data_IF_401319238600
#
_entry.id   IF_401319238600
#
_cell.length_a   1.000
_cell.length_b   1.000
_cell.length_c   1.000
_cell.angle_alpha   90.00
_cell.angle_beta   90.00
_cell.angle_gamma   90.00
#
_symmetry.space_group_name_H-M   'P 1'
#
loop_
_entity.id
_entity.type
_entity.pdbx_description
1 polymer ?
#
# COMPACT_ATOMS: atom_id res chain seq x y z
N UNK A 1 3.29 67.60 -30.41
CA UNK A 1 3.73 66.10 -30.74
C UNK A 1 4.11 65.74 -30.19
N UNK A 2 3.75 64.39 -29.09
CA UNK A 2 3.75 63.87 -27.72
C UNK A 2 4.30 63.01 -28.16
N UNK A 3 4.84 62.11 -28.20
CA UNK A 3 5.43 60.63 -28.24
C UNK A 3 4.52 59.86 -27.65
N UNK A 4 4.65 58.57 -28.06
CA UNK A 4 3.46 57.75 -27.56
C UNK A 4 4.70 57.18 -26.96
N UNK A 5 4.43 56.65 -25.73
CA UNK A 5 4.97 55.09 -25.21
C UNK A 5 4.12 54.36 -25.66
N UNK A 6 4.70 52.89 -26.11
CA UNK A 6 4.73 52.07 -26.21
C UNK A 6 4.67 50.63 -24.88
N UNK A 7 3.89 50.22 -24.25
CA UNK A 7 3.82 49.18 -22.95
C UNK A 7 4.52 48.14 -23.43
N UNK A 8 5.45 47.50 -22.72
CA UNK A 8 6.27 46.59 -23.04
C UNK A 8 5.46 45.50 -21.54
N UNK A 9 4.72 44.13 -22.56
CA UNK A 9 4.25 42.89 -21.46
C UNK A 9 5.51 42.13 -21.11
N UNK A 10 5.58 42.82 -19.63
CA UNK A 10 6.49 42.28 -18.63
C UNK A 10 6.03 41.16 -18.08
N UNK A 11 7.28 40.03 -18.21
CA UNK A 11 7.47 38.52 -17.58
C UNK A 11 7.10 38.66 -16.69
N UNK A 12 6.04 38.01 -15.61
CA UNK A 12 5.70 38.25 -14.48
C UNK A 12 6.12 37.46 -13.64
N UNK A 13 6.69 37.66 -12.50
CA UNK A 13 7.91 36.29 -11.52
C UNK A 13 6.76 35.43 -11.06
N UNK A 14 7.42 34.30 -10.49
CA UNK A 14 6.93 33.07 -10.15
C UNK A 14 6.28 34.16 -8.80
N UNK A 15 6.61 34.32 -7.87
CA UNK A 15 6.36 35.19 -6.81
C UNK A 15 5.09 36.09 -6.69
N UNK A 16 5.01 36.67 -7.60
CA UNK A 16 4.44 37.58 -8.25
C UNK A 16 3.00 36.61 -8.68
N UNK A 17 3.31 35.56 -8.97
CA UNK A 17 1.88 35.39 -9.71
C UNK A 17 1.26 34.03 -8.76
N UNK A 18 2.33 33.33 -7.58
CA UNK A 18 2.32 32.99 -6.34
C UNK A 18 0.92 33.66 -5.28
N UNK A 19 1.25 35.16 -5.32
CA UNK A 19 0.46 35.98 -4.34
C UNK A 19 -0.72 36.27 -5.12
N UNK A 20 -0.99 36.42 -6.17
CA UNK A 20 -2.36 36.78 -6.98
C UNK A 20 -3.34 35.04 -6.87
N UNK A 21 -2.29 34.24 -6.85
CA UNK A 21 -3.18 33.03 -6.92
C UNK A 21 -3.87 32.93 -5.16
N UNK A 22 -3.06 33.35 -4.17
CA UNK A 22 -3.40 33.19 -2.91
C UNK A 22 -4.85 34.51 -2.79
N UNK A 23 -4.44 35.49 -3.38
CA UNK A 23 -5.27 36.21 -3.18
C UNK A 23 -6.95 35.91 -4.25
N UNK A 24 -6.57 35.64 -5.13
CA UNK A 24 -7.76 35.39 -6.10
C UNK A 24 -8.35 33.81 -5.66
N UNK A 25 -7.63 32.94 -4.50
CA UNK A 25 -8.26 32.14 -3.93
C UNK A 25 -9.14 32.33 -2.65
N UNK A 26 -8.68 33.48 -1.89
CA UNK A 26 -9.62 34.00 -1.09
C UNK A 26 -10.91 34.62 -1.32
N UNK A 27 -10.82 35.15 -2.87
CA UNK A 27 -11.79 36.20 -3.19
C UNK A 27 -12.84 34.56 -3.55
N UNK A 28 -12.48 33.56 -4.20
CA UNK A 28 -13.55 32.54 -4.57
C UNK A 28 -13.81 32.10 -3.56
N UNK A 29 -13.55 32.44 -2.19
CA UNK A 29 -13.93 31.65 -0.62
C UNK A 29 -14.93 32.81 -0.61
N UNK A 30 -14.26 33.91 -0.24
CA UNK A 30 -15.23 34.68 0.26
C UNK A 30 -16.50 35.10 -0.84
N UNK A 31 -16.82 35.04 -2.05
CA UNK A 31 -17.80 34.83 -2.86
C UNK A 31 -18.86 33.92 -2.63
N UNK A 32 -17.93 32.33 -2.08
CA UNK A 32 -18.86 31.79 -1.82
C UNK A 32 -19.77 31.23 -0.41
N UNK A 33 -18.95 32.12 0.43
CA UNK A 33 -18.95 32.30 2.01
C UNK A 33 -20.46 33.49 1.87
N UNK A 34 -20.50 34.38 1.57
CA UNK A 34 -20.95 35.35 0.85
C UNK A 34 -22.52 34.90 0.01
N UNK A 35 -22.78 33.59 -0.15
CA UNK A 35 -23.43 32.72 -1.33
C UNK A 35 -23.66 34.55 -2.41
N UNK A 36 -22.64 34.66 -3.03
CA UNK A 36 -22.78 35.61 -3.96
C UNK A 36 -23.77 35.05 -5.20
N UNK A 37 -23.92 36.25 -6.16
CA UNK A 37 -24.32 35.35 -7.83
C UNK A 37 -23.56 34.05 -8.28
N UNK A 38 -24.05 33.27 -9.24
CA UNK A 38 -23.21 32.21 -9.51
C UNK A 38 -22.37 32.56 -10.69
N UNK A 39 -22.75 33.67 -11.62
CA UNK A 39 -22.18 34.35 -12.63
C UNK A 39 -20.95 34.79 -12.19
N UNK A 40 -21.21 35.63 -10.88
CA UNK A 40 -19.54 35.96 -10.04
C UNK A 40 -18.37 34.96 -9.55
N UNK A 41 -19.31 33.92 -9.25
CA UNK A 41 -18.59 32.78 -8.44
C UNK A 41 -17.90 32.01 -9.70
N UNK A 42 -18.75 31.89 -10.60
CA UNK A 42 -17.81 30.80 -11.91
C UNK A 42 -16.99 31.94 -12.67
N UNK A 43 -17.11 33.45 -13.34
CA UNK A 43 -15.91 34.08 -13.23
C UNK A 43 -14.67 34.12 -12.46
N UNK A 44 -14.86 34.23 -11.15
CA UNK A 44 -13.57 34.24 -10.14
C UNK A 44 -13.02 32.64 -10.22
N UNK A 45 -13.82 32.05 -10.48
CA UNK A 45 -13.33 30.55 -10.70
C UNK A 45 -12.42 30.43 -12.40
N UNK A 46 -13.03 30.81 -13.63
CA UNK A 46 -12.36 30.87 -14.37
C UNK A 46 -11.13 31.55 -14.63
N UNK A 47 -10.78 33.06 -13.67
CA UNK A 47 -9.88 33.59 -13.06
C UNK A 47 -8.89 32.64 -12.53
N UNK A 48 -9.22 31.92 -11.51
CA UNK A 48 -8.32 30.84 -10.69
C UNK A 48 -7.49 30.09 -11.61
N UNK A 49 -8.46 29.32 -12.17
CA UNK A 49 -8.07 28.42 -13.22
C UNK A 49 -6.80 28.90 -13.92
N UNK A 50 -6.96 30.13 -14.98
CA UNK A 50 -6.09 30.63 -15.67
C UNK A 50 -5.04 30.87 -14.86
N UNK A 51 -5.02 31.83 -13.99
CA UNK A 51 -3.82 31.60 -13.12
C UNK A 51 -2.98 30.17 -12.67
N UNK A 52 -3.63 29.57 -12.70
CA UNK A 52 -2.85 28.42 -12.38
C UNK A 52 -2.13 27.57 -13.30
N UNK A 53 -2.49 28.26 -15.05
CA UNK A 53 -2.30 27.41 -16.01
C UNK A 53 -1.10 28.23 -16.18
N UNK A 54 -0.78 29.44 -16.08
CA UNK A 54 0.13 30.39 -16.56
C UNK A 54 1.42 30.05 -15.15
N UNK A 55 0.98 30.04 -13.86
CA UNK A 55 2.10 29.61 -12.86
C UNK A 55 2.48 28.23 -13.01
N UNK A 56 1.66 27.10 -13.35
CA UNK A 56 2.28 25.83 -14.26
C UNK A 56 3.27 26.60 -15.23
N UNK A 57 3.44 26.98 -16.11
CA UNK A 57 4.04 27.33 -17.37
C UNK A 57 5.22 28.19 -16.98
N UNK A 58 5.07 29.24 -15.87
CA UNK A 58 6.53 29.73 -15.63
C UNK A 58 7.05 28.94 -14.77
N UNK A 59 6.57 28.14 -14.05
CA UNK A 59 7.38 27.64 -12.69
C UNK A 59 7.95 25.83 -13.38
N UNK A 60 7.18 25.32 -13.76
CA UNK A 60 7.04 23.86 -14.17
C UNK A 60 6.31 23.06 -13.24
N UNK A 61 5.57 24.02 -12.17
CA UNK A 61 4.74 23.18 -11.13
C UNK A 61 3.21 23.58 -10.41
N UNK A 62 2.53 23.02 -10.08
CA UNK A 62 1.52 23.22 -10.38
C UNK A 62 1.55 23.64 -8.78
N UNK A 63 0.65 24.86 -8.26
CA UNK A 63 0.22 25.83 -7.58
C UNK A 63 -0.13 25.10 -6.06
N UNK A 64 0.19 24.85 -5.24
CA UNK A 64 -0.20 24.25 -3.92
C UNK A 64 -0.09 25.84 -3.16
N UNK A 65 -1.23 26.17 -2.30
CA UNK A 65 -1.17 26.84 -1.35
C UNK A 65 -0.34 26.78 0.05
N UNK A 66 0.55 27.80 0.44
CA UNK A 66 1.40 27.86 1.29
C UNK A 66 2.73 27.21 1.42
N UNK A 67 2.90 26.89 0.18
CA UNK A 67 4.20 26.57 -0.40
C UNK A 67 5.00 27.81 -1.74
N UNK A 68 5.23 29.19 -1.07
CA UNK A 68 5.96 30.07 -2.19
C UNK A 68 7.44 29.45 -3.02
N UNK A 69 7.12 29.94 -4.18
CA UNK A 69 8.51 29.40 -5.07
C UNK A 69 9.53 30.04 -4.59
N UNK A 70 11.04 29.29 -4.36
CA UNK A 70 12.43 29.74 -3.78
C UNK A 70 13.06 30.91 -4.61
N UNK A 71 13.21 32.19 -4.52
CA UNK A 71 14.05 32.69 -5.10
C UNK A 71 15.15 32.51 -5.24
N UNK A 72 15.44 31.86 -6.14
CA UNK A 72 17.22 31.30 -6.59
C UNK A 72 17.52 30.63 -7.73
N UNK A 73 17.07 31.11 -9.25
CA UNK A 73 17.80 30.57 -10.64
C UNK A 73 17.82 31.70 -11.54
N UNK A 74 18.72 32.30 -11.36
CA UNK A 74 19.30 32.94 -12.85
C UNK A 74 20.76 31.62 -12.92
N UNK A 75 20.17 30.91 -14.62
CA UNK A 75 21.08 30.80 -15.27
C UNK A 75 22.35 31.65 -15.80
N UNK A 76 23.49 30.32 -15.50
CA UNK A 76 24.37 31.35 -16.44
C UNK A 76 25.34 29.88 -16.13
N UNK A 77 25.79 29.63 -17.45
CA UNK A 77 26.43 28.34 -18.05
C UNK A 77 27.81 28.09 -18.01
N UNK A 78 28.01 26.82 -18.04
CA UNK A 78 29.50 26.36 -17.90
C UNK A 78 30.52 25.77 -16.76
N UNK A 79 30.10 24.68 -16.30
CA UNK A 79 31.44 23.68 -15.34
C UNK A 79 30.36 22.07 -15.27
N UNK A 80 31.26 21.39 -15.35
CA UNK A 80 30.76 20.22 -15.62
C UNK A 80 30.43 19.33 -14.29
N UNK A 81 29.41 18.45 -14.91
CA UNK A 81 28.41 17.57 -14.54
C UNK A 81 28.97 17.24 -13.34
N UNK A 82 28.19 17.77 -12.11
CA UNK A 82 27.83 17.21 -10.42
C UNK A 82 26.35 15.94 -10.65
N UNK A 83 26.46 14.91 -10.71
CA UNK A 83 25.51 13.88 -10.65
C UNK A 83 24.90 14.51 -9.27
N UNK A 84 23.71 14.33 -8.78
CA UNK A 84 22.94 14.55 -7.49
C UNK A 84 22.25 15.76 -7.92
N UNK A 85 20.75 15.30 -8.28
CA UNK A 85 19.26 15.87 -7.62
C UNK A 85 18.48 14.60 -7.51
N UNK A 86 18.38 14.63 -5.85
CA UNK A 86 18.09 12.92 -5.02
C UNK A 86 16.57 12.81 -5.98
N UNK A 87 16.62 11.77 -6.85
CA UNK A 87 15.68 10.93 -7.19
C UNK A 87 15.37 9.61 -6.23
N UNK A 88 15.72 10.00 -4.83
CA UNK A 88 14.93 8.94 -4.29
C UNK A 88 13.76 8.22 -3.94
N UNK A 89 13.30 7.26 -4.02
CA UNK A 89 11.81 6.77 -3.63
C UNK A 89 11.09 6.93 -2.54
N UNK A 90 10.28 7.80 -2.70
CA UNK A 90 9.33 7.90 -1.69
C UNK A 90 8.51 6.22 -1.08
N UNK A 91 8.70 5.86 0.21
CA UNK A 91 8.13 4.99 0.72
C UNK A 91 7.54 5.05 1.99
N UNK A 92 6.30 5.07 2.40
CA UNK A 92 5.40 5.49 3.51
C UNK A 92 4.10 4.65 3.43
N UNK A 93 3.60 4.71 5.06
CA UNK A 93 2.58 4.07 4.99
C UNK A 93 1.36 4.59 4.12
N UNK A 94 1.40 5.76 3.33
CA UNK A 94 0.25 6.41 2.84
C UNK A 94 0.58 6.51 1.79
N UNK A 95 2.19 6.74 0.82
CA UNK A 95 2.38 6.80 -0.14
C UNK A 95 3.70 6.15 -1.01
N UNK A 96 3.42 5.58 -1.85
CA UNK A 96 4.38 5.02 -2.53
C UNK A 96 4.96 5.61 -4.07
N UNK A 97 5.89 6.05 -4.12
CA UNK A 97 6.38 7.28 -5.44
C UNK A 97 8.17 6.98 -5.77
N UNK A 98 7.67 6.82 -7.26
CA UNK A 98 9.15 6.58 -7.80
C UNK A 98 9.32 7.39 -9.46
N UNK A 99 10.74 7.73 -9.45
CA UNK A 99 10.67 8.84 -10.91
C UNK A 99 10.74 7.81 -11.81
N UNK A 100 11.36 6.13 -11.29
CA UNK A 100 11.69 5.01 -12.02
C UNK A 100 10.38 3.95 -12.57
N UNK A 101 10.62 3.99 -14.01
CA UNK A 101 9.41 3.68 -14.62
C UNK A 101 9.28 1.83 -14.28
N UNK A 102 10.39 1.15 -13.97
CA UNK A 102 10.41 -0.09 -13.86
C UNK A 102 9.94 -0.45 -12.09
N UNK A 103 9.63 0.66 -11.92
CA UNK A 103 9.30 0.61 -10.00
C UNK A 103 10.09 1.09 -8.87
N UNK A 104 10.10 0.65 -7.93
CA UNK A 104 10.78 0.92 -6.49
C UNK A 104 11.86 0.37 -6.61
N UNK A 105 13.18 1.04 -5.82
CA UNK A 105 14.23 0.01 -6.24
C UNK A 105 14.39 -0.76 -4.71
N UNK A 106 14.21 -2.12 -4.73
CA UNK A 106 13.81 -3.01 -3.20
C UNK A 106 15.38 -3.50 -2.38
N UNK A 107 16.37 -3.27 -3.43
CA UNK A 107 17.20 -3.44 -2.63
C UNK A 107 18.11 -1.90 -2.16
N UNK A 108 17.90 -0.90 -2.43
CA UNK A 108 18.26 0.32 -2.40
C UNK A 108 17.46 0.35 -0.66
N UNK A 109 15.57 -0.04 -0.95
CA UNK A 109 14.86 0.12 0.05
C UNK A 109 14.88 -0.80 1.20
N UNK A 110 15.96 -2.14 1.07
CA UNK A 110 16.25 -2.96 2.11
C UNK A 110 17.28 -1.96 3.31
N UNK A 111 18.43 -1.59 2.76
CA UNK A 111 19.07 -1.22 3.32
C UNK A 111 19.44 0.33 4.17
N UNK A 112 17.94 1.04 3.24
CA UNK A 112 17.08 2.10 4.12
C UNK A 112 16.04 1.84 4.98
N UNK A 113 15.70 0.74 5.16
CA UNK A 113 14.99 0.47 6.00
C UNK A 113 15.61 -0.37 7.10
N UNK A 114 17.03 -1.43 6.77
CA UNK A 114 17.94 -1.85 7.70
C UNK A 114 16.75 -3.34 7.77
N UNK A 115 16.27 -3.52 6.70
CA UNK A 115 15.82 -5.25 6.93
C UNK A 115 16.70 -6.15 6.41
N UNK A 116 16.36 -6.86 6.32
CA UNK A 116 17.36 -7.98 5.54
C UNK A 116 16.72 -9.26 4.22
N UNK A 117 17.69 -9.45 3.41
CA UNK A 117 16.92 -9.93 2.32
C UNK A 117 16.29 -10.66 2.12
N UNK A 118 15.27 -11.41 1.39
CA UNK A 118 15.30 -13.12 1.39
C UNK A 118 16.31 -13.90 0.34
N UNK A 119 17.27 -14.58 0.74
CA UNK A 119 18.04 -15.44 0.32
C UNK A 119 17.73 -16.47 -0.17
N UNK A 120 18.20 -17.34 -1.11
CA UNK A 120 18.18 -18.46 -1.57
C UNK A 120 18.24 -19.94 -0.34
N UNK A 121 18.92 -19.22 0.73
CA UNK A 121 19.28 -20.12 1.35
C UNK A 121 18.03 -20.33 2.66
N UNK A 122 17.46 -19.02 2.86
CA UNK A 122 16.07 -18.76 3.64
C UNK A 122 14.89 -19.64 3.11
N UNK A 123 14.84 -19.36 1.89
CA UNK A 123 13.73 -20.11 0.65
C UNK A 123 14.01 -21.60 1.12
N UNK A 124 15.30 -22.46 0.66
CA UNK A 124 15.15 -23.49 0.98
C UNK A 124 14.98 -24.04 2.28
N UNK A 125 15.13 -23.30 3.62
CA UNK A 125 14.91 -23.84 4.87
C UNK A 125 13.62 -23.84 5.12
N UNK A 126 12.93 -22.84 4.29
CA UNK A 126 11.59 -22.93 4.54
C UNK A 126 10.86 -23.74 3.73
N UNK A 127 11.47 -24.36 2.80
CA UNK A 127 10.35 -25.41 1.88
C UNK A 127 10.88 -27.08 2.83
N UNK A 128 12.14 -26.64 3.08
CA UNK A 128 12.57 -28.01 4.57
C UNK A 128 11.99 -28.00 5.57
N UNK A 129 11.78 -26.65 6.45
CA UNK A 129 11.00 -26.65 7.69
C UNK A 129 9.06 -27.35 7.32
N UNK A 130 8.71 -26.51 6.53
CA UNK A 130 7.71 -26.61 5.92
C UNK A 130 7.11 -28.04 5.11
N UNK A 131 7.95 -28.82 4.52
CA UNK A 131 7.69 -29.66 3.33
C UNK A 131 7.22 -29.57 2.77
N UNK A 132 7.15 -28.31 2.26
CA UNK A 132 5.95 -27.92 1.01
C UNK A 132 6.59 -27.12 0.18
N UNK A 133 6.46 -27.03 -1.21
CA UNK A 133 6.98 -26.24 -2.04
C UNK A 133 7.07 -25.08 -1.74
N UNK A 134 8.23 -23.72 -1.52
CA UNK A 134 7.88 -22.25 -1.22
C UNK A 134 6.97 -21.63 -2.14
N UNK A 135 6.17 -20.83 -1.80
CA UNK A 135 5.27 -19.76 -2.61
C UNK A 135 5.72 -19.52 -3.57
N UNK A 136 5.08 -18.72 -5.03
CA UNK A 136 5.60 -18.65 -5.63
C UNK A 136 6.27 -17.05 -5.11
N UNK A 137 5.65 -16.47 -4.47
CA UNK A 137 5.63 -15.33 -4.12
C UNK A 137 7.71 -15.01 -3.29
N UNK A 138 7.49 -16.09 -2.83
CA UNK A 138 9.25 -16.14 -2.01
C UNK A 138 10.00 -16.67 -3.66
N UNK A 139 9.47 -17.78 -4.24
CA UNK A 139 10.72 -18.18 -5.61
C UNK A 139 10.51 -17.08 -6.31
N UNK A 140 9.86 -15.72 -6.38
CA UNK A 140 10.01 -14.88 -7.65
C UNK A 140 10.08 -13.71 -6.88
N UNK A 141 10.88 -13.56 -5.64
CA UNK A 141 11.07 -12.46 -4.89
C UNK A 141 10.19 -11.45 -5.18
N UNK A 142 8.88 -11.96 -4.76
CA UNK A 142 7.87 -10.47 -4.00
C UNK A 142 7.70 -10.53 -2.89
N UNK A 143 7.65 -11.77 -2.16
CA UNK A 143 8.19 -11.55 -0.95
C UNK A 143 9.85 -11.68 -0.99
N UNK A 144 10.51 -10.57 -0.60
CA UNK A 144 11.67 -10.40 -1.04
C UNK A 144 12.44 -9.51 0.43
N UNK A 145 12.26 -9.15 1.86
CA UNK A 145 12.72 -9.00 2.53
C UNK A 145 12.19 -9.67 3.76
N UNK A 146 12.28 -9.27 4.95
CA UNK A 146 11.76 -10.18 6.12
C UNK A 146 12.62 -9.46 7.80
N UNK A 147 12.50 -9.47 8.61
CA UNK A 147 12.99 -9.28 9.99
C UNK A 147 12.94 -10.88 10.70
N UNK A 148 14.11 -10.98 11.18
CA UNK A 148 14.36 -12.49 12.48
C UNK A 148 13.39 -13.69 11.88
N UNK A 149 13.01 -13.83 10.26
CA UNK A 149 12.70 -15.12 9.95
C UNK A 149 12.92 -16.32 10.35
N UNK A 150 14.85 -16.38 10.45
CA UNK A 150 15.09 -17.57 11.37
C UNK A 150 14.49 -17.94 12.58
N UNK A 151 14.86 -16.58 13.54
CA UNK A 151 14.43 -16.86 15.00
C UNK A 151 12.55 -18.08 14.64
N UNK A 152 11.77 -17.33 14.17
CA UNK A 152 10.55 -18.41 13.30
C UNK A 152 10.64 -19.29 13.21
N UNK A 153 11.47 -19.43 12.25
CA UNK A 153 11.82 -21.26 12.15
C UNK A 153 12.35 -22.05 12.67
N UNK A 154 13.47 -21.30 13.91
CA UNK A 154 14.04 -21.92 14.88
C UNK A 154 13.20 -21.95 16.04
N UNK A 155 12.54 -21.24 16.12
CA UNK A 155 11.64 -21.52 17.25
C UNK A 155 10.53 -22.94 16.77
N UNK A 156 9.61 -22.88 15.56
CA UNK A 156 9.15 -24.06 14.58
C UNK A 156 9.81 -25.58 14.59
N UNK A 157 11.05 -25.22 14.32
CA UNK A 157 12.20 -26.42 15.05
C UNK A 157 12.09 -26.95 15.97
N UNK A 158 12.03 -26.38 17.34
CA UNK A 158 11.83 -26.69 18.31
C UNK A 158 10.14 -26.84 18.81
N UNK A 159 9.37 -27.01 17.94
CA UNK A 159 8.05 -27.36 18.84
C UNK A 159 7.46 -25.93 19.02
N UNK A 160 7.99 -24.94 19.14
CA UNK A 160 7.16 -24.08 19.64
C UNK A 160 6.68 -23.19 18.68
N UNK A 161 5.46 -22.65 19.30
CA UNK A 161 4.10 -22.27 18.38
C UNK A 161 4.42 -20.69 18.38
N UNK A 162 4.12 -20.51 17.13
CA UNK A 162 4.20 -18.95 17.01
C UNK A 162 2.64 -18.28 16.04
N UNK A 163 2.41 -17.28 16.17
CA UNK A 163 1.18 -16.91 15.65
C UNK A 163 1.32 -15.83 14.65
N UNK A 164 0.33 -15.73 13.24
CA UNK A 164 0.25 -14.85 12.55
C UNK A 164 -0.06 -13.47 12.69
N UNK A 165 0.38 -12.13 11.98
CA UNK A 165 -0.72 -11.08 12.14
C UNK A 165 -0.40 -10.56 10.48
N UNK A 166 -1.69 -10.13 10.41
CA UNK A 166 -2.18 -9.29 9.69
C UNK A 166 -2.84 -8.10 9.66
N UNK A 167 -2.92 -7.06 8.11
CA UNK A 167 -3.63 -6.14 8.41
C UNK A 167 -4.60 -5.63 7.42
N UNK A 168 -5.80 -4.68 7.58
CA UNK A 168 -6.30 -4.06 6.57
C UNK A 168 -6.83 -2.70 6.82
N UNK A 169 -6.97 -1.87 6.48
CA UNK A 169 -7.82 -0.31 6.46
C UNK A 169 -8.51 -0.45 5.78
N UNK A 170 -10.14 0.08 6.26
CA UNK A 170 -10.79 -0.85 5.48
C UNK A 170 -11.69 0.99 4.86
N UNK A 171 -10.97 1.59 3.73
CA UNK A 171 -11.20 2.45 3.31
C UNK A 171 -12.54 2.67 1.97
N UNK A 172 -12.84 1.58 1.70
CA UNK A 172 -14.34 1.39 0.44
C UNK A 172 -14.72 -0.27 0.72
N UNK A 173 -16.00 -0.44 0.32
CA UNK A 173 -16.55 -1.71 0.32
C UNK A 173 -16.00 -2.79 -0.56
N UNK A 174 -15.29 -2.37 -1.43
CA UNK A 174 -14.58 -3.56 -2.33
C UNK A 174 -12.91 -2.95 -2.56
N UNK A 175 -12.36 -4.37 -1.99
CA UNK A 175 -10.60 -4.34 -2.33
C UNK A 175 -10.18 -4.31 -3.69
N UNK A 176 -9.33 -4.06 -4.27
CA UNK A 176 -8.49 -4.80 -5.10
C UNK A 176 -7.71 -5.77 -5.33
N UNK A 177 -7.16 -6.39 -6.24
CA UNK A 177 -6.38 -7.09 -6.59
C UNK A 177 -4.55 -7.22 -5.73
N UNK A 178 -4.54 -5.95 -5.83
CA UNK A 178 -3.63 -5.64 -4.96
C UNK A 178 -3.14 -5.97 -3.72
N UNK A 179 -4.62 -5.91 -3.05
CA UNK A 179 -5.00 -6.56 -1.71
C UNK A 179 -4.58 -7.51 -1.46
N UNK A 180 -4.95 -8.75 -2.59
CA UNK A 180 -5.15 -9.85 -2.58
C UNK A 180 -2.90 -10.21 -2.37
N UNK A 181 -2.22 -9.77 -2.16
CA UNK A 181 -1.14 -10.50 -2.50
C UNK A 181 -0.62 -10.55 -0.32
N UNK A 182 -0.54 -9.83 0.26
CA UNK A 182 -0.59 -10.22 1.74
C UNK A 182 -1.46 -11.36 2.16
N UNK A 183 -2.79 -11.42 1.86
CA UNK A 183 -3.77 -12.25 2.29
C UNK A 183 -3.34 -13.73 1.60
N UNK A 184 -3.50 -13.33 0.33
CA UNK A 184 -2.93 -15.15 -0.16
C UNK A 184 -1.52 -16.03 -0.10
N UNK A 185 -0.63 -14.76 0.81
CA UNK A 185 0.43 -15.27 1.34
C UNK A 185 0.28 -15.58 2.81
N UNK A 186 -0.31 -14.59 3.68
CA UNK A 186 -0.88 -15.06 4.92
C UNK A 186 -1.67 -16.26 4.77
N UNK A 187 -2.37 -16.56 3.95
CA UNK A 187 -3.46 -18.07 3.99
C UNK A 187 -2.36 -19.17 3.88
N UNK A 188 -1.26 -18.46 2.66
CA UNK A 188 -0.46 -20.11 1.84
C UNK A 188 0.07 -20.58 3.49
N UNK A 189 1.09 -19.39 4.43
CA UNK A 189 1.50 -19.31 5.81
C UNK A 189 0.64 -20.26 6.40
N UNK A 190 -0.09 -19.73 6.94
CA UNK A 190 -1.16 -20.35 7.85
C UNK A 190 -1.45 -22.09 7.50
N UNK A 191 -1.71 -22.27 6.27
CA UNK A 191 -2.02 -23.81 6.02
C UNK A 191 -0.78 -24.53 5.90
N UNK A 192 0.54 -23.55 5.21
CA UNK A 192 1.96 -24.54 5.68
C UNK A 192 2.92 -25.02 7.28
N UNK A 193 2.32 -23.77 7.91
CA UNK A 193 2.97 -24.10 9.23
C UNK A 193 2.03 -24.31 10.07
N UNK A 194 0.40 -24.77 9.93
CA UNK A 194 -0.69 -24.73 10.83
C UNK A 194 -0.90 -23.90 12.05
N UNK A 195 -0.69 -23.03 12.00
CA UNK A 195 -1.01 -22.02 13.28
C UNK A 195 -2.20 -20.43 12.82
N UNK A 196 -2.15 -20.30 14.13
CA UNK A 196 -3.26 -19.37 14.48
C UNK A 196 -2.89 -17.67 13.31
N UNK A 197 -3.74 -17.17 13.66
CA UNK A 197 -4.03 -15.76 12.78
C UNK A 197 -4.89 -15.16 13.56
N UNK A 198 -4.44 -13.59 14.06
CA UNK A 198 -5.32 -12.51 13.96
C UNK A 198 -4.94 -11.54 12.79
N UNK A 199 -6.26 -11.03 12.45
CA UNK A 199 -6.37 -9.75 11.28
C UNK A 199 -6.79 -8.84 11.77
N UNK A 200 -6.14 -7.59 11.95
CA UNK A 200 -6.67 -6.49 12.40
C UNK A 200 -7.48 -5.69 11.53
N UNK A 201 -8.84 -4.98 11.65
CA UNK A 201 -9.46 -4.30 10.88
C UNK A 201 -9.54 -2.94 11.30
N UNK A 202 -8.22 -1.66 11.30
CA UNK A 202 -8.43 -0.65 11.81
C UNK A 202 -9.11 0.73 11.45
N UNK A 203 -10.91 0.48 11.61
CA UNK A 203 -11.62 1.01 11.07
C UNK A 203 -11.42 2.57 11.86
N UNK A 204 -11.20 2.56 13.49
CA UNK A 204 -10.77 3.73 14.40
C UNK A 204 -9.82 4.66 13.02
N UNK A 205 -9.03 4.05 12.71
CA UNK A 205 -7.55 4.44 11.85
C UNK A 205 -8.26 4.94 10.71
N UNK A 206 -9.09 4.64 9.97
CA UNK A 206 -9.89 4.81 8.97
C UNK A 206 -11.54 6.58 8.96
N UNK A 207 -11.49 6.27 10.07
CA UNK A 207 -12.12 7.32 10.87
C UNK A 207 -11.25 8.39 11.31
N UNK A 208 -9.93 8.36 11.67
CA UNK A 208 -8.95 9.46 11.85
C UNK A 208 -8.68 9.84 10.90
N UNK A 209 -8.07 9.41 9.65
CA UNK A 209 -7.97 9.81 8.61
C UNK A 209 -9.04 10.31 7.32
N UNK A 210 -9.94 9.88 7.10
CA UNK A 210 -10.84 10.22 6.18
C UNK A 210 -12.26 10.90 7.09
N UNK A 211 -13.35 11.70 5.81
CA UNK A 211 -14.32 12.10 6.65
C UNK A 211 -15.23 11.29 5.92
N UNK A 212 -15.12 10.18 7.26
CA UNK A 212 -16.24 9.03 7.20
C UNK A 212 -16.67 9.18 8.39
N UNK A 213 -18.03 8.51 9.29
CA UNK A 213 -18.36 8.11 10.16
C UNK A 213 -18.26 6.85 10.43
N UNK A 214 -18.46 6.58 11.77
CA UNK A 214 -18.26 5.70 12.23
C UNK A 214 -19.15 4.19 11.70
N UNK A 215 -20.50 4.39 11.69
CA UNK A 215 -20.75 3.67 11.03
C UNK A 215 -20.74 3.18 9.70
N UNK A 216 -20.11 4.63 8.87
CA UNK A 216 -19.69 4.19 7.59
C UNK A 216 -18.19 2.94 7.35
N UNK A 217 -17.23 3.54 8.68
CA UNK A 217 -16.06 3.06 8.93
C UNK A 217 -16.63 1.26 9.33
N UNK A 218 -17.84 0.68 10.23
CA UNK A 218 -17.84 -0.05 10.59
C UNK A 218 -18.40 -0.86 9.70
N UNK A 219 -19.28 -0.55 9.05
CA UNK A 219 -19.74 -1.01 7.17
C UNK A 219 -18.56 -1.62 6.73
N UNK A 220 -17.52 -0.57 6.17
CA UNK A 220 -16.31 -0.86 5.14
C UNK A 220 -15.61 -2.06 6.26
N UNK A 221 -15.56 -2.44 7.18
CA UNK A 221 -15.00 -3.80 8.08
C UNK A 221 -15.49 -4.73 7.76
N UNK A 222 -17.08 -5.34 7.95
CA UNK A 222 -17.57 -5.90 7.46
C UNK A 222 -17.59 -6.50 6.02
N UNK A 223 -17.75 -5.51 5.40
CA UNK A 223 -17.39 -6.07 4.09
C UNK A 223 -16.58 -6.28 3.61
N UNK A 224 -15.17 -5.80 4.13
CA UNK A 224 -13.67 -6.34 3.88
C UNK A 224 -13.40 -7.59 4.64
N UNK A 225 -13.76 -7.75 5.63
CA UNK A 225 -13.85 -9.04 6.52
C UNK A 225 -14.50 -10.11 5.34
N UNK A 226 -15.64 -10.13 4.37
CA UNK A 226 -16.43 -10.54 3.92
C UNK A 226 -15.00 -11.10 2.77
N UNK A 227 -14.51 -9.96 1.96
CA UNK A 227 -13.71 -10.26 1.10
C UNK A 227 -12.30 -11.22 1.87
N UNK A 228 -12.10 -10.92 2.93
CA UNK A 228 -10.66 -11.44 3.45
C UNK A 228 -10.89 -12.69 3.87
N UNK A 229 -11.79 -13.48 4.14
CA UNK A 229 -13.16 -14.89 4.29
C UNK A 229 -12.53 -15.20 3.51
N UNK A 230 -13.07 -14.87 1.86
CA UNK A 230 -13.17 -15.60 0.76
C UNK A 230 -11.72 -15.35 0.21
N UNK A 231 -11.23 -15.37 0.94
CA UNK A 231 -9.36 -16.10 0.65
C UNK A 231 -9.54 -17.32 0.77
N UNK A 232 -10.35 -18.08 2.10
CA UNK A 232 -10.21 -19.12 2.40
C UNK A 232 -9.77 -19.83 3.64
N UNK A 233 -9.78 -18.61 4.62
CA UNK A 233 -8.67 -18.61 6.08
C UNK A 233 -9.64 -19.78 6.72
N UNK A 234 -9.01 -20.79 7.73
CA UNK A 234 -9.84 -21.37 8.42
C UNK A 234 -10.59 -20.71 9.32
N UNK A 235 -11.81 -20.56 9.46
CA UNK A 235 -12.47 -20.11 10.89
C UNK A 235 -11.83 -20.81 12.06
N UNK A 236 -11.47 -21.96 12.19
CA UNK A 236 -11.14 -22.46 13.82
C UNK A 236 -9.78 -21.58 13.99
N UNK A 237 -8.94 -20.94 13.09
CA UNK A 237 -7.56 -20.82 13.20
C UNK A 237 -7.45 -19.36 13.37
N UNK A 238 -8.04 -18.17 12.77
CA UNK A 238 -8.94 -16.82 12.47
C UNK A 238 -9.45 -16.07 13.57
N UNK A 239 -8.96 -15.10 13.74
CA UNK A 239 -9.57 -14.25 14.50
C UNK A 239 -9.56 -12.74 13.67
N UNK A 240 -10.54 -12.03 13.12
CA UNK A 240 -10.60 -11.18 12.84
C UNK A 240 -10.80 -9.86 13.36
N UNK A 241 -10.67 -8.91 13.74
CA UNK A 241 -11.10 -7.93 14.52
C UNK A 241 -11.08 -6.26 13.88
N UNK A 242 -12.64 -5.71 14.45
CA UNK A 242 -12.31 -4.72 14.59
C UNK A 242 -11.94 -3.59 15.51
N UNK A 243 -11.25 -2.42 15.50
CA UNK A 243 -10.51 -1.94 16.75
C UNK A 243 -11.30 -1.46 17.13
N UNK A 244 -12.29 -0.59 16.88
CA UNK A 244 -13.44 0.29 17.56
C UNK A 244 -14.33 -0.68 18.26
N UNK A 245 -14.42 -2.39 17.66
CA UNK A 245 -15.42 -3.56 18.58
C UNK A 245 -14.17 -3.82 19.69
N UNK A 246 -13.31 -4.04 18.70
CA UNK A 246 -12.19 -4.96 19.84
C UNK A 246 -11.48 -4.41 21.30
N UNK A 247 -11.16 -2.94 20.86
CA UNK A 247 -10.61 -2.55 21.89
C UNK A 247 -11.52 -2.18 23.23
N UNK A 248 -12.90 -2.26 22.92
CA UNK A 248 -13.93 -1.90 24.44
C UNK A 248 -14.15 -3.82 25.02
N UNK A 249 -13.89 -4.54 24.03
CA UNK A 249 -13.88 -5.56 24.30
C UNK A 249 -12.83 -6.49 25.53
N UNK A 250 -11.45 -6.16 24.89
CA UNK A 250 -10.42 -6.56 25.48
C UNK A 250 -9.95 -5.36 26.23
N UNK A 251 -9.54 -5.30 27.37
CA UNK A 251 -8.59 -4.75 28.31
C UNK A 251 -7.41 -4.95 28.31
N UNK A 252 -6.80 -5.82 27.51
CA UNK A 252 -5.14 -6.62 27.96
C UNK A 252 -5.27 -5.65 26.97
N UNK A 253 -6.05 -5.72 25.72
CA UNK A 253 -5.60 -5.03 24.17
C UNK A 253 -4.99 -3.89 24.50
N UNK A 254 -5.63 -2.75 25.28
CA UNK A 254 -5.57 -1.53 25.84
C UNK A 254 -4.92 -0.98 26.72
N UNK A 255 -4.35 -2.31 27.79
CA UNK A 255 -3.03 -2.29 28.39
C UNK A 255 -1.95 -2.51 27.57
N UNK A 256 -1.67 -3.06 26.48
CA UNK A 256 -0.46 -3.02 25.71
C UNK A 256 -0.66 -1.67 24.60
N UNK A 257 -1.66 -1.26 24.69
CA UNK A 257 -1.41 0.10 23.42
C UNK A 257 -0.66 1.28 24.39
N UNK A 258 -0.87 0.97 25.56
CA UNK A 258 -0.96 2.46 26.80
C UNK A 258 0.48 1.59 27.05
N UNK A 259 1.24 0.77 27.23
CA UNK A 259 2.72 0.25 27.42
C UNK A 259 3.19 1.10 25.88
N UNK A 260 2.90 0.83 25.01
CA UNK A 260 3.43 1.02 23.63
C UNK A 260 3.52 2.61 23.54
N UNK A 261 2.29 3.32 24.00
CA UNK A 261 2.11 5.02 24.12
C UNK A 261 3.26 5.52 24.96
N UNK A 262 3.53 4.68 26.45
CA UNK A 262 4.53 5.24 27.38
C UNK A 262 6.09 5.33 26.57
N UNK A 263 6.53 4.18 25.76
CA UNK A 263 8.15 3.86 25.71
C UNK A 263 8.36 4.93 24.02
N UNK A 264 6.95 5.11 23.15
CA UNK A 264 6.93 6.05 22.17
C UNK A 264 6.50 7.45 22.42
N UNK A 265 7.68 8.20 21.93
CA UNK A 265 7.74 10.13 21.93
C UNK A 265 7.02 10.23 20.83
N UNK A 266 6.21 11.90 20.90
CA UNK A 266 5.97 12.63 19.64
C UNK A 266 7.30 12.64 18.57
N UNK A 267 8.16 13.29 19.38
CA UNK A 267 9.16 13.03 18.43
C UNK A 267 9.69 12.17 17.60
N UNK A 268 9.39 10.66 18.04
CA UNK A 268 9.54 9.79 17.39
C UNK A 268 9.01 9.61 16.26
N UNK A 269 7.80 9.49 16.21
CA UNK A 269 5.99 9.42 15.53
C UNK A 269 6.67 10.73 14.18
N UNK A 270 6.91 12.04 14.72
CA UNK A 270 7.45 13.06 14.06
C UNK A 270 8.43 12.21 12.75
N UNK A 271 9.53 11.82 13.10
CA UNK A 271 10.41 11.32 12.56
C UNK A 271 10.57 10.07 12.02
N UNK A 272 9.16 9.28 12.32
CA UNK A 272 9.13 7.87 11.33
C UNK A 272 8.00 8.02 10.57
N UNK A 273 6.70 8.88 10.56
CA UNK A 273 5.25 8.59 10.21
C UNK A 273 5.38 10.10 9.69
N UNK A 274 6.16 11.12 9.80
CA UNK A 274 5.83 12.31 9.18
C UNK A 274 4.70 13.08 9.70
N UNK A 275 4.53 13.07 11.07
CA UNK A 275 3.41 13.94 11.49
C UNK A 275 4.06 14.76 11.89
N UNK A 276 2.81 16.21 11.90
CA UNK A 276 3.06 17.61 12.81
C UNK A 276 2.39 17.75 13.84
N UNK A 277 2.81 18.90 14.28
CA UNK A 277 1.76 19.53 15.13
C UNK A 277 0.46 20.08 15.41
N UNK A 278 -0.01 19.89 14.40
CA UNK A 278 -1.54 20.14 14.03
C UNK A 278 -2.41 18.65 13.58
N UNK A 279 -1.57 17.81 13.17
CA UNK A 279 -2.69 16.66 13.53
C UNK A 279 -3.63 16.35 14.88
N UNK A 280 -4.26 15.38 14.38
CA UNK A 280 -4.59 15.38 16.16
C UNK A 280 -4.15 14.58 16.62
N UNK A 281 -4.71 14.06 17.87
CA UNK A 281 -3.81 13.46 19.03
C UNK A 281 -4.44 11.79 18.70
N UNK A 282 -5.42 11.61 18.13
CA UNK A 282 -5.82 10.62 17.12
C UNK A 282 -4.75 9.63 16.68
N UNK A 283 -4.70 10.52 15.82
CA UNK A 283 -3.43 10.00 14.76
C UNK A 283 -1.77 9.95 15.33
N UNK A 284 -1.76 10.55 15.98
CA UNK A 284 -0.55 10.76 16.77
C UNK A 284 -0.13 9.77 17.48
N UNK A 285 -1.54 9.09 18.26
CA UNK A 285 -1.12 8.16 19.44
C UNK A 285 -1.84 6.59 18.64
N UNK A 286 -1.95 6.72 17.32
CA UNK A 286 -2.49 4.86 16.73
C UNK A 286 -1.31 4.34 16.26
N UNK A 287 -0.19 4.72 16.13
CA UNK A 287 0.92 3.72 15.88
C UNK A 287 1.26 2.48 17.00
N UNK A 288 0.39 2.90 18.08
CA UNK A 288 0.59 2.17 19.44
C UNK A 288 -0.36 1.18 19.34
N UNK A 289 -1.43 1.41 18.45
CA UNK A 289 -2.77 0.33 18.47
C UNK A 289 -2.65 -0.97 17.51
N UNK A 290 -1.95 -0.26 16.34
CA UNK A 290 -0.70 -1.47 15.21
C UNK A 290 -0.15 -1.86 15.95
N UNK A 291 0.51 -1.50 16.31
CA UNK A 291 1.87 -1.96 17.40
C UNK A 291 1.25 -3.28 18.52
N UNK A 292 0.35 -3.06 19.27
CA UNK A 292 -0.45 -3.91 19.88
C UNK A 292 -0.79 -5.63 19.98
N UNK A 293 -1.52 -5.88 18.46
CA UNK A 293 -1.64 -6.87 17.99
C UNK A 293 -0.41 -7.74 17.89
N UNK A 294 1.05 -7.44 17.95
CA UNK A 294 2.27 -7.93 17.93
C UNK A 294 2.39 -8.78 19.03
N UNK A 295 1.53 -8.28 20.43
CA UNK A 295 1.85 -9.18 21.48
C UNK A 295 0.88 -9.95 21.89
N UNK A 296 1.50 -11.28 22.05
CA UNK A 296 0.16 -11.85 22.27
C UNK A 296 -0.67 -12.28 23.31
N UNK A 297 -0.18 -11.67 24.68
CA UNK A 297 -1.55 -11.23 25.28
C UNK A 297 -2.46 -10.52 25.07
N UNK A 298 -2.06 -9.55 24.34
CA UNK A 298 -3.58 -8.81 23.46
C UNK A 298 -4.69 -8.99 22.96
N UNK A 299 -4.78 -10.95 22.85
CA UNK A 299 -5.81 -11.59 22.61
C UNK A 299 -5.60 -12.24 23.78
N UNK A 300 -6.23 -12.43 24.94
CA UNK A 300 -6.41 -13.45 26.24
C UNK A 300 -7.19 -15.14 26.13
N UNK A 301 -8.67 -14.31 25.31
CA UNK A 301 -8.73 -15.54 24.80
C UNK A 301 -8.71 -16.35 23.70
N UNK A 302 -7.16 -16.19 22.92
CA UNK A 302 -6.88 -16.95 22.08
C UNK A 302 -5.73 -17.85 22.88
N UNK A 303 -4.17 -16.91 23.19
CA UNK A 303 -2.97 -17.26 24.33
C UNK A 303 -3.27 -16.87 25.75
N UNK A 304 -4.52 -16.30 26.30
CA UNK A 304 -4.49 -16.70 27.60
C UNK A 304 -3.39 -15.69 28.11
N UNK A 305 -2.66 -15.26 29.32
CA UNK A 305 -1.68 -14.79 29.63
C UNK A 305 -0.37 -14.69 29.38
N UNK A 306 -0.14 -15.52 27.88
CA UNK A 306 1.20 -15.85 27.66
C UNK A 306 1.76 -14.69 26.94
N UNK A 307 2.89 -14.15 27.06
CA UNK A 307 3.49 -13.04 26.10
C UNK A 307 4.89 -13.46 25.46
N UNK A 308 5.18 -15.13 25.41
CA UNK A 308 6.38 -15.20 24.69
C UNK A 308 6.28 -16.29 23.57
N UNK A 309 4.64 -16.23 23.36
CA UNK A 309 4.27 -16.37 21.50
C UNK A 309 4.68 -15.46 20.55
N UNK A 310 5.89 -16.09 19.97
CA UNK A 310 6.59 -15.24 18.36
C UNK A 310 5.26 -15.04 17.77
N UNK A 311 5.36 -13.99 17.17
CA UNK A 311 4.07 -13.06 16.30
C UNK A 311 5.36 -12.77 14.32
N UNK A 312 4.81 -13.14 13.67
CA UNK A 312 4.97 -13.33 12.52
C UNK A 312 4.63 -12.25 12.01
N UNK A 313 4.73 -10.92 10.77
CA UNK A 313 3.67 -10.43 10.44
C UNK A 313 4.21 -9.92 9.13
N UNK A 314 3.06 -10.74 7.82
CA UNK A 314 2.99 -10.59 6.50
C UNK A 314 2.39 -9.22 6.03
N UNK A 315 3.64 -8.42 5.43
CA UNK A 315 2.88 -7.41 5.10
C UNK A 315 3.38 -6.66 3.69
N UNK A 316 2.85 -5.69 2.97
CA UNK A 316 3.73 -4.70 2.34
C UNK A 316 4.85 -4.22 2.96
N UNK A 317 5.81 -3.57 2.45
CA UNK A 317 7.27 -2.98 3.40
C UNK A 317 6.63 -1.49 3.61
N UNK A 318 5.51 -0.76 2.82
CA UNK A 318 5.27 0.01 3.15
C UNK A 318 4.80 0.08 4.86
N UNK A 319 4.50 -1.08 5.04
CA UNK A 319 4.03 -1.22 7.06
C UNK A 319 5.36 -0.96 7.31
N UNK A 320 6.52 -1.42 7.39
CA UNK A 320 8.20 -1.67 8.43
C UNK A 320 8.47 -0.89 9.19
N UNK A 321 7.51 0.70 9.03
CA UNK A 321 7.44 1.96 9.97
C UNK A 321 6.95 1.72 11.00
N UNK A 322 5.74 0.96 11.15
CA UNK A 322 5.52 0.34 12.50
C UNK A 322 5.58 -0.24 13.11
N UNK A 323 6.29 -1.20 12.08
CA UNK A 323 6.51 -2.59 13.16
C UNK A 323 8.18 -2.40 13.44
N UNK A 324 9.11 -1.91 12.98
CA UNK A 324 10.12 -1.22 13.04
C UNK A 324 10.41 -0.40 14.35
N UNK A 325 9.24 0.63 14.45
CA UNK A 325 8.95 1.04 15.77
C UNK A 325 8.52 0.01 17.31
N UNK A 326 7.58 -0.39 17.09
CA UNK A 326 6.94 -1.89 17.27
C UNK A 326 8.48 -3.00 18.25
N UNK A 327 9.38 -2.88 17.30
CA UNK A 327 10.34 -3.99 17.56
C UNK A 327 11.59 -3.19 18.76
N UNK A 328 11.38 -1.80 18.37
CA UNK A 328 12.11 -0.90 19.47
C UNK A 328 11.95 -0.71 20.94
N UNK A 329 10.03 -1.15 20.92
CA UNK A 329 9.18 -0.78 21.94
C UNK A 329 9.58 -2.21 23.01
N UNK A 330 9.39 -3.61 22.02
CA UNK A 330 9.16 -4.71 22.53
C UNK A 330 10.20 -4.97 23.55
N UNK A 331 11.15 -5.01 23.81
CA UNK A 331 12.17 -5.27 24.85
C UNK A 331 12.23 -4.32 26.12
N UNK A 332 11.76 -3.22 25.67
CA UNK A 332 11.08 -2.03 26.86
C UNK A 332 10.13 -2.78 27.65
N UNK A 333 9.44 -3.28 27.25
CA UNK A 333 8.06 -3.93 27.64
C UNK A 333 7.97 -5.27 27.90
N UNK A 334 9.04 -5.91 27.95
CA UNK A 334 9.43 -7.34 28.03
C UNK A 334 8.76 -8.29 27.12
N UNK A 335 8.27 -7.76 26.08
CA UNK A 335 8.19 -8.73 25.01
C UNK A 335 9.18 -8.97 23.76
N UNK A 336 8.79 -10.27 23.28
CA UNK A 336 9.73 -10.51 21.84
C UNK A 336 9.48 -9.65 20.77
N UNK A 337 10.35 -9.35 19.94
CA UNK A 337 10.44 -8.83 18.99
C UNK A 337 9.27 -9.62 17.91
N UNK A 338 8.02 -8.49 17.05
CA UNK A 338 7.69 -9.49 16.06
C UNK A 338 8.80 -9.75 14.73
N UNK A 339 9.07 -10.53 14.07
CA UNK A 339 9.12 -11.19 13.34
C UNK A 339 8.39 -10.73 11.74
N UNK A 340 9.30 -10.23 10.87
CA UNK A 340 8.30 -9.71 8.82
C UNK A 340 8.35 -10.47 8.36
N UNK A 341 7.75 -10.39 7.33
CA UNK A 341 7.87 -11.05 5.86
C UNK A 341 7.47 -9.80 5.11
N UNK A 342 7.91 -9.44 3.93
CA UNK A 342 8.06 -7.71 3.38
C UNK A 342 7.78 -8.35 1.73
N UNK A 343 6.78 -7.56 1.31
CA UNK A 343 6.33 -7.80 -0.26
C UNK A 343 6.37 -6.56 -1.22
N UNK A 344 6.97 -6.76 -1.74
CA UNK A 344 6.87 -5.65 -3.09
C UNK A 344 5.40 -5.30 -3.62
N UNK A 345 5.55 -3.43 -3.91
CA UNK A 345 4.21 -3.14 -4.32
C UNK A 345 3.43 -3.94 -5.31
N UNK A 346 1.84 -4.26 -5.00
CA UNK A 346 1.10 -4.39 -6.55
C UNK A 346 1.09 -3.40 -7.68
N UNK A 347 1.84 -2.92 -8.80
CA UNK A 347 1.99 -1.76 -9.46
C UNK A 347 0.41 -1.10 -9.92
N UNK A 348 0.58 -0.30 -9.83
CA UNK A 348 -1.03 0.44 -10.69
C UNK A 348 -1.13 0.20 -11.82
N UNK A 349 -2.13 0.16 -12.62
CA UNK A 349 -2.73 -0.29 -14.21
C UNK A 349 -1.54 1.12 -14.81
N UNK A 350 -1.58 2.05 -14.47
CA UNK A 350 -0.83 3.33 -15.24
C UNK A 350 0.59 2.74 -15.64
N UNK A 351 1.23 2.36 -14.31
CA UNK A 351 2.62 1.85 -14.37
C UNK A 351 3.14 1.40 -13.04
N UNK A 352 4.58 1.48 -12.64
CA UNK A 352 5.16 1.16 -11.83
C UNK A 352 5.36 1.65 -10.99
N UNK A 353 5.13 3.15 -11.07
CA UNK A 353 5.79 4.67 -10.47
C UNK A 353 4.95 4.68 -8.85
N UNK A 354 3.60 4.02 -9.15
CA UNK A 354 2.43 3.95 -8.05
C UNK A 354 2.13 2.85 -7.24
N UNK A 355 1.58 2.43 -6.26
CA UNK A 355 1.10 1.36 -6.08
C UNK A 355 -0.30 1.95 -6.35
N UNK A 356 -1.13 0.56 -6.54
CA UNK A 356 -2.24 0.46 -6.88
C UNK A 356 -2.92 0.83 -5.26
N UNK A 357 -4.08 1.61 -6.05
CA UNK A 357 -4.85 2.43 -5.01
C UNK A 357 -6.56 2.53 -4.88
N UNK A 358 -7.02 2.16 -3.96
CA UNK A 358 -8.60 2.22 -4.53
C UNK A 358 -9.22 3.64 -4.47
N UNK A 359 -8.32 4.94 -4.26
CA UNK A 359 -8.68 6.16 -4.63
C UNK A 359 -9.03 6.92 -6.10
N UNK A 360 -7.85 5.70 -6.74
CA UNK A 360 -8.59 5.63 -8.44
C UNK A 360 -8.95 4.68 -8.90
N UNK A 361 -9.95 4.63 -9.35
CA UNK A 361 -10.88 3.35 -10.26
C UNK A 361 -10.33 3.36 -11.35
N UNK A 362 -9.54 4.16 -12.21
CA UNK A 362 -8.68 3.68 -13.18
C UNK A 362 -7.74 3.16 -13.36
N UNK A 363 -6.46 2.72 -11.71
CA UNK A 363 -5.31 2.53 -11.17
C UNK A 363 -5.96 1.07 -10.85
N UNK A 364 -7.09 0.70 -10.82
CA UNK A 364 -7.69 -0.69 -9.44
C UNK A 364 -8.25 -1.63 -10.60
N UNK A 365 -7.93 -3.00 -9.99
CA UNK A 365 -8.67 -3.77 -10.61
C UNK A 365 -9.52 -4.36 -9.45
N UNK A 366 -10.75 -3.90 -9.49
CA UNK A 366 -11.31 -4.74 -7.72
C UNK A 366 -11.91 -6.08 -7.75
N UNK A 367 -12.44 -6.33 -6.90
CA UNK A 367 -12.62 -7.73 -6.79
C UNK A 367 -14.20 -8.20 -7.08
N UNK A 368 -14.77 -6.77 -7.00
CA UNK A 368 -16.14 -6.67 -7.81
C UNK A 368 -16.31 -6.53 -9.29
N UNK A 369 -15.56 -6.35 -9.70
CA UNK A 369 -14.98 -6.01 -11.40
C UNK A 369 -16.04 -7.10 -11.99
N UNK A 370 -16.71 -7.17 -13.00
CA UNK A 370 -17.23 -8.15 -13.96
C UNK A 370 -15.82 -8.45 -14.85
N UNK A 371 -16.06 -9.66 -15.24
CA UNK A 371 -15.22 -10.10 -16.73
C UNK A 371 -14.91 -8.96 -17.70
N UNK A 372 -15.94 -8.48 -18.09
CA UNK A 372 -16.14 -7.08 -18.85
C UNK A 372 -15.25 -6.19 -18.76
N UNK A 373 -15.37 -5.88 -17.12
CA UNK A 373 -14.65 -4.57 -16.67
C UNK A 373 -12.97 -5.02 -16.39
N UNK A 374 -13.05 -5.79 -16.35
CA UNK A 374 -11.09 -6.32 -16.13
C UNK A 374 -11.18 -6.43 -17.52
N UNK A 375 -11.21 -7.22 -18.51
CA UNK A 375 -10.63 -7.06 -20.11
C UNK A 375 -10.79 -5.58 -20.22
N UNK A 376 -11.67 -4.88 -20.15
CA UNK A 376 -11.56 -3.18 -20.43
C UNK A 376 -10.23 -2.49 -19.62
N UNK A 377 -10.28 -2.89 -18.38
CA UNK A 377 -9.06 -2.35 -17.72
C UNK A 377 -7.81 -2.57 -18.04
N UNK A 378 -7.46 -3.57 -18.36
CA UNK A 378 -6.53 -3.82 -18.80
C UNK A 378 -6.29 -3.97 -20.46
N UNK A 379 -7.09 -3.84 -21.10
CA UNK A 379 -7.02 -3.63 -22.62
C UNK A 379 -6.32 -2.18 -22.39
N UNK A 380 -7.01 -0.86 -21.83
CA UNK A 380 -7.28 0.50 -22.04
C UNK A 380 -6.79 1.32 -20.89
N UNK A 381 -6.29 0.66 -19.82
CA UNK A 381 -5.37 1.19 -18.93
C UNK A 381 -3.94 0.68 -18.36
N UNK A 382 -3.67 -1.13 -18.81
CA UNK A 382 -2.67 -1.34 -18.23
C UNK A 382 -1.47 -1.08 -19.10
N UNK A 383 -0.30 0.04 -18.67
CA UNK A 383 0.92 0.34 -19.45
C UNK A 383 1.97 -1.00 -20.29
N UNK A 384 1.80 -0.56 -21.10
CA UNK A 384 2.55 -1.62 -22.91
C UNK A 384 3.82 -0.95 -22.26
N UNK A 385 5.07 -2.02 -22.30
CA UNK A 385 5.97 -2.07 -22.70
C UNK A 385 7.01 -2.55 -23.63
N UNK A 386 5.88 -2.61 -24.74
CA UNK A 386 5.90 -2.84 -26.39
C UNK A 386 6.10 -1.37 -27.03
N UNK A 387 6.79 -1.42 -28.27
CA UNK A 387 6.39 -0.80 -29.40
C UNK A 387 5.34 -0.53 -29.73
N UNK A 388 5.10 0.90 -30.46
CA UNK A 388 4.18 1.75 -30.88
C UNK A 388 3.71 1.35 -32.29
N UNK A 389 4.31 0.13 -33.06
CA UNK A 389 4.03 -0.18 -34.09
C UNK A 389 4.32 -1.39 -34.05
N UNK A 390 3.47 -3.27 -34.81
CA UNK A 390 3.75 -3.85 -35.09
C UNK A 390 5.37 -4.21 -35.91
N UNK A 391 5.44 -3.53 -36.38
CA UNK A 391 6.43 -3.20 -37.62
C UNK A 391 8.28 -3.57 -36.40
N UNK A 392 7.87 -2.25 -35.53
CA UNK A 392 8.85 -2.40 -34.44
C UNK A 392 8.57 -3.77 -33.12
N UNK A 393 7.75 -3.58 -33.03
CA UNK A 393 7.39 -4.65 -31.73
C UNK A 393 8.49 -6.02 -32.39
N UNK A 394 7.94 -6.63 -33.47
CA UNK A 394 9.00 -7.61 -33.96
C UNK A 394 10.22 -7.50 -34.24
N UNK A 395 10.75 -6.53 -33.97
CA UNK A 395 12.14 -6.74 -34.62
C UNK A 395 13.02 -5.90 -32.87
N UNK A 396 12.06 -5.37 -32.48
CA UNK A 396 13.09 -5.08 -31.08
C UNK A 396 12.63 -5.62 -30.14
N UNK A 397 11.16 -5.92 -30.20
CA UNK A 397 10.59 -6.93 -28.94
C UNK A 397 10.09 -5.86 -27.83
N UNK A 398 9.25 -6.83 -26.91
CA UNK A 398 8.69 -5.66 -25.46
C UNK A 398 9.83 -5.63 -24.31
N UNK A 399 9.47 -4.63 -23.51
CA UNK A 399 10.39 -4.80 -22.34
C UNK A 399 9.33 -4.93 -20.93
N UNK A 400 9.80 -6.26 -20.31
CA UNK A 400 8.65 -6.92 -19.61
C UNK A 400 9.16 -6.17 -18.21
N UNK A 401 10.21 -5.66 -17.94
CA UNK A 401 10.41 -4.52 -16.61
C UNK A 401 9.64 -3.70 -16.75
N UNK A 402 9.05 -3.42 -17.07
CA UNK A 402 8.28 -1.85 -17.16
C UNK A 402 6.62 -2.35 -17.97
N UNK A 403 6.26 -3.54 -18.31
CA UNK A 403 5.16 -3.76 -18.61
C UNK A 403 4.57 -4.44 -17.30
N UNK A 404 3.34 -3.45 -16.98
CA UNK A 404 2.38 -3.80 -15.90
C UNK A 404 1.36 -5.01 -16.62
N UNK A 405 1.43 -5.80 -17.41
CA UNK A 405 1.14 -6.69 -17.49
C UNK A 405 1.32 -8.02 -17.56
N UNK A 406 2.99 -7.89 -17.93
CA UNK A 406 3.89 -9.36 -17.34
C UNK A 406 4.22 -8.60 -15.96
N UNK A 407 4.22 -7.69 -15.12
CA UNK A 407 4.08 -7.36 -13.93
C UNK A 407 2.87 -8.31 -13.04
N UNK A 408 1.76 -8.08 -13.51
CA UNK A 408 0.92 -8.91 -12.73
C UNK A 408 0.88 -10.57 -12.67
N UNK A 409 1.02 -10.35 -14.32
CA UNK A 409 1.47 -12.31 -14.55
C UNK A 409 2.57 -12.31 -13.60
N UNK A 410 3.23 -11.88 -12.88
CA UNK A 410 4.12 -12.63 -11.87
C UNK A 410 3.98 -13.02 -10.84
N UNK A 411 2.82 -12.20 -10.05
CA UNK A 411 2.06 -12.50 -9.02
C UNK A 411 0.52 -13.67 -9.13
N UNK A 412 0.41 -14.24 -10.49
CA UNK A 412 -1.15 -14.24 -10.19
C UNK A 412 -0.83 -15.94 -11.31
N UNK A 413 0.15 -15.70 -12.35
CA UNK A 413 0.31 -16.74 -13.11
C UNK A 413 1.30 -18.18 -12.32
N UNK A 414 0.75 -19.01 -11.83
CA UNK A 414 1.38 -19.97 -11.39
C UNK A 414 2.30 -21.10 -11.77
N UNK A 415 2.71 -20.57 -13.02
CA UNK A 415 2.83 -22.06 -13.53
C UNK A 415 4.55 -21.02 -13.61
N UNK A 416 5.73 -21.15 -13.42
CA UNK A 416 6.85 -20.67 -13.75
C UNK A 416 7.71 -21.08 -15.17
N UNK A 417 7.81 -21.80 -15.91
CA UNK A 417 8.26 -22.14 -17.38
C UNK A 417 7.15 -21.56 -17.90
N UNK A 418 6.22 -21.35 -17.79
CA UNK A 418 4.62 -20.48 -18.71
C UNK A 418 5.35 -18.90 -18.74
N UNK A 419 5.42 -18.38 -17.48
CA UNK A 419 6.11 -17.18 -16.73
C UNK A 419 7.51 -17.01 -17.75
N UNK A 420 7.93 -17.95 -17.71
CA UNK A 420 9.44 -17.62 -18.01
C UNK A 420 9.56 -17.51 -19.70
N UNK A 421 8.87 -18.20 -20.60
CA UNK A 421 8.28 -18.69 -21.81
C UNK A 421 7.74 -17.17 -22.21
N UNK A 422 6.67 -17.09 -21.92
CA UNK A 422 5.99 -15.42 -21.62
C UNK A 422 7.12 -14.02 -22.00
N UNK A 423 7.82 -14.27 -21.13
CA UNK A 423 8.94 -13.21 -21.13
C UNK A 423 9.51 -12.93 -21.91
N UNK A 424 10.11 -14.23 -22.73
CA UNK A 424 11.12 -14.82 -23.48
C UNK A 424 10.43 -14.05 -25.04
N UNK A 425 9.35 -14.97 -25.04
CA UNK A 425 8.38 -14.58 -26.37
C UNK A 425 8.13 -12.99 -26.09
N UNK A 426 8.03 -12.16 -24.87
CA UNK A 426 7.49 -11.29 -25.50
C UNK A 426 8.67 -10.02 -25.60
N UNK A 427 9.72 -10.63 -24.74
CA UNK A 427 11.72 -9.64 -25.54
C UNK A 427 11.88 -9.92 -26.48
N UNK A 428 11.73 -11.37 -27.20
CA UNK A 428 11.99 -11.23 -28.43
C UNK A 428 11.11 -10.74 -29.50
N UNK A 429 9.99 -10.19 -29.42
CA UNK A 429 8.56 -9.57 -29.98
C UNK A 429 8.15 -10.78 -30.92
N UNK A 430 8.32 -11.98 -30.44
CA UNK A 430 7.06 -13.28 -30.91
C UNK A 430 5.80 -13.19 -30.43
N UNK A 431 5.92 -12.73 -29.39
CA UNK A 431 4.41 -12.25 -28.51
C UNK A 431 4.06 -11.13 -28.34
N UNK A 432 3.29 -10.19 -29.07
CA UNK A 432 2.39 -9.02 -29.66
C UNK A 432 1.77 -8.32 -27.84
N UNK A 433 1.90 -7.18 -27.40
CA UNK A 433 1.47 -6.66 -26.27
C UNK A 433 -0.27 -6.87 -26.42
N UNK A 434 -1.01 -6.95 -26.99
CA UNK A 434 -2.55 -7.86 -27.55
C UNK A 434 -2.24 -9.25 -27.17
N UNK A 435 -1.58 -9.98 -27.14
CA UNK A 435 -1.74 -11.23 -27.00
C UNK A 435 -1.39 -11.30 -24.94
N UNK A 436 -0.39 -10.96 -25.21
CA UNK A 436 0.28 -10.76 -23.34
C UNK A 436 -0.81 -9.93 -22.34
N UNK A 437 -1.79 -9.08 -22.84
CA UNK A 437 -2.92 -8.52 -22.17
C UNK A 437 -4.08 -9.51 -22.17
N UNK A 438 -3.96 -10.77 -23.22
CA UNK A 438 -5.18 -11.64 -23.15
C UNK A 438 -4.78 -12.25 -22.42
N UNK A 439 -3.63 -12.67 -22.37
CA UNK A 439 -2.69 -13.99 -21.16
C UNK A 439 -3.53 -13.46 -19.70
N UNK A 440 -2.91 -12.32 -19.91
CA UNK A 440 -3.57 -11.56 -17.99
C UNK A 440 -4.94 -11.94 -17.87
N UNK A 441 -6.24 -11.40 -18.90
CA UNK A 441 -7.05 -11.59 -18.61
C UNK A 441 -7.58 -12.56 -18.67
N UNK A 442 -7.02 -13.55 -19.47
CA UNK A 442 -7.45 -15.02 -18.99
C UNK A 442 -6.93 -15.51 -17.42
N UNK A 443 -6.21 -15.07 -17.43
CA UNK A 443 -5.41 -15.45 -15.55
C UNK A 443 -6.19 -14.89 -14.95
N UNK A 444 -7.13 -13.32 -14.54
CA UNK A 444 -7.64 -12.49 -13.80
C UNK A 444 -9.03 -12.52 -13.65
N UNK A 445 -9.84 -13.55 -14.80
CA UNK A 445 -11.39 -13.84 -14.49
C UNK A 445 -11.39 -14.76 -13.89
N UNK A 446 -10.98 -16.18 -14.31
CA UNK A 446 -10.98 -16.77 -13.39
C UNK A 446 -10.52 -16.90 -11.50
N UNK A 447 -9.45 -16.26 -11.11
CA UNK A 447 -8.98 -15.70 -10.35
C UNK A 447 -10.72 -15.30 -9.49
N UNK A 448 -10.95 -13.83 -9.85
CA UNK A 448 -11.76 -13.09 -9.61
C UNK A 448 -13.06 -13.45 -9.66
N UNK A 449 -13.44 -14.04 -10.14
CA UNK A 449 -15.01 -14.89 -10.82
C UNK A 449 -15.00 -15.94 -9.15
N UNK A 450 -13.49 -16.96 -9.17
CA UNK A 450 -13.76 -17.77 -7.81
C UNK A 450 -13.53 -16.75 -6.65
N UNK A 451 -13.26 -15.94 -6.43
CA UNK A 451 -13.01 -14.91 -5.40
C UNK A 451 -14.59 -14.64 -5.31
N UNK A 452 -15.40 -13.70 -5.73
CA UNK A 452 -16.72 -13.57 -5.42
C UNK A 452 -17.42 -15.11 -5.82
N UNK A 453 -17.28 -15.91 -6.00
CA UNK A 453 -17.91 -16.89 -5.78
C UNK A 453 -18.11 -17.37 -4.03
N UNK A 454 -16.54 -17.39 -3.84
CA UNK A 454 -16.41 -17.84 -2.35
C UNK A 454 -17.04 -16.86 -1.66
N UNK A 455 -17.08 -15.82 -2.08
CA UNK A 455 -17.55 -14.25 -1.10
C UNK A 455 -18.58 -14.30 -1.19
N UNK A 456 -19.78 -14.90 -1.67
CA UNK A 456 -21.17 -15.07 -1.94
C UNK A 456 -21.28 -15.41 -0.90
N UNK A 457 -20.81 -17.15 -0.53
CA UNK A 457 -20.88 -18.24 0.51
C UNK A 457 -20.84 -17.35 1.88
N UNK A 458 -20.24 -16.39 2.28
CA UNK A 458 -19.63 -15.60 3.34
C UNK A 458 -21.39 -15.41 3.90
N UNK A 459 -21.91 -15.76 4.80
CA UNK A 459 -23.36 -15.53 5.76
C UNK A 459 -22.49 -14.38 6.66
N UNK A 460 -23.51 -13.58 7.70
CA UNK A 460 -23.29 -12.33 8.20
C UNK A 460 -22.79 -13.48 9.93
N UNK A 461 -23.26 -14.13 9.67
CA UNK A 461 -22.99 -15.56 11.03
C UNK A 461 -21.53 -16.07 10.59
N UNK A 462 -21.26 -16.31 9.66
CA UNK A 462 -19.61 -16.69 9.21
C UNK A 462 -18.72 -15.57 9.55
N UNK A 463 -19.21 -14.44 9.34
CA UNK A 463 -18.28 -12.90 9.64
C UNK A 463 -18.53 -12.69 10.77
N UNK A 464 -19.11 -13.10 11.18
CA UNK A 464 -19.46 -12.93 13.27
C UNK A 464 -19.14 -13.96 14.07
N UNK A 465 -18.86 -15.01 13.05
CA UNK A 465 -18.01 -16.57 14.08
C UNK A 465 -16.51 -15.69 13.73
N UNK A 466 -16.48 -15.69 12.53
CA UNK A 466 -14.53 -15.12 13.00
C UNK A 466 -14.20 -14.18 13.52
N UNK A 467 -15.28 -12.97 13.62
CA UNK A 467 -15.11 -11.54 14.24
C UNK A 467 -15.47 -12.10 15.76
N UNK A 468 -16.09 -12.96 16.56
CA UNK A 468 -16.03 -13.00 17.90
C UNK A 468 -14.84 -13.42 18.63
N UNK A 469 -14.50 -12.45 19.78
CA UNK A 469 -13.46 -12.96 20.51
C UNK A 469 -13.68 -14.80 20.82
N UNK A 470 -13.03 -15.76 20.26
CA UNK A 470 -12.88 -16.83 21.19
C UNK A 470 -11.73 -17.67 20.97
N UNK A 471 -11.32 -18.96 21.63
CA UNK A 471 -10.17 -20.12 21.52
C UNK A 471 -10.34 -20.51 20.09
N UNK A 472 -8.69 -20.82 19.59
CA UNK A 472 -8.87 -20.70 18.47
C UNK A 472 -8.34 -22.63 18.56
N UNK A 473 -8.48 -23.07 17.68
CA UNK A 473 -7.97 -24.36 17.83
C UNK A 473 -6.82 -24.80 17.93
N UNK A 474 -6.43 -24.50 19.11
CA UNK A 474 -4.66 -24.53 19.25
C UNK A 474 -4.69 -24.87 20.72
N UNK A 475 -3.99 -25.47 21.21
CA UNK A 475 -3.27 -25.55 22.36
C UNK A 475 -2.00 -25.20 22.84
N UNK A 476 -2.30 -23.82 23.22
CA UNK A 476 -0.85 -23.10 23.81
C UNK A 476 0.33 -23.45 24.76
#
# INVERSE_FOLDING_TARGET
>A
MTDCQADGDGARSPMELYEKLNAQGETVRSLKTAKADKAEIDAAVQLLLKLKVDYKQVTGNDYKAGCPPSENVVMSDNGPAADGANDEDTVDPWNVATANAKGVDYDKLIVRFGSSKIDQELVDRIEKVSGQKPHRFLRRGIFFSHRDMHQVLDAYEKHKSFYLYTGRGPSSEAMHVGHLIPFVFTKWLQDVFDIPLVIQMTDDEKYLWKDLTLEECHRFTVENAKDIIACGFDVNKTFIFSDLDYMGASPEFYRNVVKVQKHVTFNQVKGIFGFTDSDCIGKISFPAIQAAPSFSNSFPQIFGGKKDIQCLIPCAIDQDPYFRMTRDVAPRIGYPKPALLHSTFFPALQGAQTKMSASDANSSIFLTDTPKQIKNKVNKHAFSGGKDTVEEHRKHGGNADVDVSFMYLTFFLEDDEQLEKIKQDYTSGALLTGELKKILIETLQPMIAQHQERRKQVTEETVKQFMTPRPLNFNF
#
